data_IF_334580230443
#
_entry.id   IF_334580230443
#
_cell.length_a   1.000
_cell.length_b   1.000
_cell.length_c   1.000
_cell.angle_alpha   90.00
_cell.angle_beta   90.00
_cell.angle_gamma   90.00
#
_symmetry.space_group_name_H-M   'P 1'
#
loop_
_entity.id
_entity.type
_entity.pdbx_description
1 polymer ?
#
# COMPACT_ATOMS: atom_id res chain seq x y z
N UNK A 1 -36.68 55.19 6.83
CA UNK A 1 -36.40 53.83 7.22
C UNK A 1 -36.71 52.71 6.52
N UNK A 2 -36.21 51.49 6.41
CA UNK A 2 -36.08 50.28 5.61
C UNK A 2 -36.60 50.41 4.29
N UNK A 3 -36.13 49.77 2.79
CA UNK A 3 -35.22 48.52 2.88
C UNK A 3 -34.75 47.97 1.73
N UNK A 4 -33.32 48.18 1.31
CA UNK A 4 -32.39 48.17 0.06
C UNK A 4 -31.65 47.45 0.23
N UNK A 5 -31.80 46.26 1.31
CA UNK A 5 -30.67 45.11 1.27
C UNK A 5 -31.01 43.87 0.75
N UNK A 6 -32.47 43.68 0.31
CA UNK A 6 -32.64 42.52 -0.21
C UNK A 6 -32.47 41.62 -1.65
N UNK A 7 -31.70 42.20 -2.33
CA UNK A 7 -31.81 41.93 -3.95
C UNK A 7 -30.40 41.49 -3.78
N UNK A 8 -29.30 41.39 -3.19
CA UNK A 8 -28.05 41.22 -3.33
C UNK A 8 -27.51 39.53 -3.10
N UNK A 9 -28.40 39.07 -2.30
CA UNK A 9 -27.72 37.69 -1.68
C UNK A 9 -28.46 36.85 -2.52
N UNK A 10 -29.17 36.97 -3.34
CA UNK A 10 -30.22 35.67 -4.18
C UNK A 10 -29.06 35.41 -5.32
N UNK A 11 -28.18 36.14 -5.80
CA UNK A 11 -27.19 35.80 -7.21
C UNK A 11 -25.96 35.38 -6.93
N UNK A 12 -25.03 35.51 -5.14
CA UNK A 12 -24.48 34.84 -4.93
C UNK A 12 -24.38 33.50 -4.72
N UNK A 13 -26.00 32.77 -4.25
CA UNK A 13 -26.08 31.89 -3.78
C UNK A 13 -26.78 30.86 -4.98
N UNK A 14 -26.59 31.36 -6.23
CA UNK A 14 -27.17 30.54 -7.21
C UNK A 14 -25.68 30.10 -7.81
N UNK A 15 -24.91 30.58 -8.21
CA UNK A 15 -23.55 30.73 -8.82
C UNK A 15 -22.58 29.45 -8.25
N UNK A 16 -23.01 29.37 -7.02
CA UNK A 16 -22.01 28.45 -6.01
C UNK A 16 -22.51 26.60 -5.88
N UNK A 17 -23.58 26.28 -6.77
CA UNK A 17 -24.44 24.76 -6.82
C UNK A 17 -23.73 24.43 -7.87
N UNK A 18 -23.59 25.09 -8.84
CA UNK A 18 -22.97 24.63 -10.21
C UNK A 18 -21.89 23.99 -10.49
N UNK A 19 -20.76 24.69 -9.27
CA UNK A 19 -19.46 24.19 -9.22
C UNK A 19 -19.00 22.48 -8.67
N UNK A 20 -20.75 22.49 -7.38
CA UNK A 20 -20.56 21.56 -6.46
C UNK A 20 -20.65 20.30 -6.96
N UNK A 21 -21.76 20.44 -8.39
CA UNK A 21 -22.38 19.26 -9.63
C UNK A 21 -21.20 18.70 -10.13
N UNK A 22 -20.52 19.74 -11.11
CA UNK A 22 -19.04 19.54 -11.64
C UNK A 22 -18.42 18.67 -11.06
N UNK A 23 -17.70 19.24 -9.64
CA UNK A 23 -16.59 18.62 -9.12
C UNK A 23 -17.26 16.98 -8.98
N UNK A 24 -18.45 16.75 -8.32
CA UNK A 24 -19.16 16.03 -7.94
C UNK A 24 -18.97 14.74 -9.45
N UNK A 25 -19.28 15.06 -10.70
CA UNK A 25 -19.08 14.63 -12.15
C UNK A 25 -17.63 14.34 -12.30
N UNK A 26 -16.69 15.06 -12.04
CA UNK A 26 -15.36 14.60 -12.19
C UNK A 26 -14.78 14.03 -11.34
N UNK A 27 -15.13 13.79 -9.76
CA UNK A 27 -14.74 12.56 -9.02
C UNK A 27 -15.27 11.80 -8.85
N UNK A 28 -16.63 11.50 -9.84
CA UNK A 28 -16.67 10.38 -10.13
C UNK A 28 -16.05 9.54 -11.06
N UNK A 29 -16.16 10.96 -12.21
CA UNK A 29 -14.92 10.03 -13.53
C UNK A 29 -13.55 9.64 -13.20
N UNK A 30 -12.81 10.51 -12.16
CA UNK A 30 -11.48 9.83 -11.62
C UNK A 30 -11.68 8.90 -10.56
N UNK A 31 -12.52 8.52 -9.86
CA UNK A 31 -12.82 7.59 -9.60
C UNK A 31 -13.29 6.00 -10.57
N UNK A 32 -14.01 6.25 -11.37
CA UNK A 32 -14.60 5.61 -12.28
C UNK A 32 -13.33 5.28 -13.03
N UNK A 33 -12.37 6.08 -13.58
CA UNK A 33 -10.93 5.34 -14.21
C UNK A 33 -10.21 4.77 -13.71
N UNK A 34 -9.96 5.41 -11.86
CA UNK A 34 -9.10 4.73 -10.76
C UNK A 34 -9.84 2.95 -10.76
N UNK A 35 -11.29 2.92 -10.74
CA UNK A 35 -11.43 1.88 -10.80
C UNK A 35 -11.36 0.80 -12.14
N UNK A 36 -11.13 0.70 -12.92
CA UNK A 36 -11.37 0.64 -14.37
C UNK A 36 -9.54 0.31 -14.29
N UNK A 37 -8.46 1.23 -14.21
CA UNK A 37 -7.52 1.23 -13.60
C UNK A 37 -6.68 0.00 -12.78
N UNK A 38 -7.43 -0.01 -11.70
CA UNK A 38 -7.61 -1.41 -10.96
C UNK A 38 -8.01 -2.60 -11.61
N UNK A 39 -9.07 -2.67 -12.38
CA UNK A 39 -9.56 -3.81 -12.94
C UNK A 39 -8.63 -4.36 -14.11
N UNK A 40 -8.06 -3.07 -14.52
CA UNK A 40 -7.05 -3.43 -16.26
C UNK A 40 -5.62 -4.17 -15.09
N UNK A 41 -5.81 -3.33 -14.16
CA UNK A 41 -4.35 -4.34 -13.62
C UNK A 41 -4.53 -5.66 -12.84
N UNK A 42 -5.90 -5.97 -12.39
CA UNK A 42 -6.49 -7.43 -12.23
C UNK A 42 -6.41 -8.54 -13.34
N UNK A 43 -6.46 -8.00 -14.84
CA UNK A 43 -6.32 -8.85 -15.88
C UNK A 43 -4.88 -8.89 -16.35
N UNK A 44 -3.83 -8.83 -15.45
CA UNK A 44 -2.39 -9.25 -15.70
C UNK A 44 -2.42 -11.01 -15.33
N UNK A 45 -3.36 -11.32 -15.99
CA UNK A 45 -3.05 -12.92 -15.91
C UNK A 45 -2.49 -13.44 -16.55
N UNK A 46 -1.30 -14.17 -15.92
CA UNK A 46 -0.48 -14.76 -16.93
C UNK A 46 1.08 -15.42 -15.56
N UNK A 47 1.33 -14.99 -14.68
CA UNK A 47 2.22 -15.66 -13.63
C UNK A 47 1.21 -16.29 -12.68
N UNK A 48 1.72 -17.76 -12.54
CA UNK A 48 1.38 -18.54 -11.39
C UNK A 48 1.40 -17.95 -10.29
N UNK A 49 0.48 -18.42 -9.51
CA UNK A 49 0.44 -17.55 -7.61
C UNK A 49 1.98 -17.33 -7.33
N UNK A 50 1.91 -16.29 -7.03
CA UNK A 50 2.82 -15.37 -6.62
C UNK A 50 3.95 -16.49 -5.22
N UNK A 51 5.15 -16.74 -5.71
CA UNK A 51 5.88 -18.18 -5.35
C UNK A 51 7.35 -17.24 -4.84
N UNK A 52 8.16 -17.45 -3.22
CA UNK A 52 9.24 -17.16 -3.18
C UNK A 52 10.26 -16.48 -3.94
N UNK A 53 10.01 -17.24 -4.93
CA UNK A 53 11.32 -17.07 -5.62
C UNK A 53 10.77 -15.16 -6.77
N UNK A 54 9.61 -14.71 -6.69
CA UNK A 54 9.31 -13.45 -6.84
C UNK A 54 9.69 -12.32 -6.05
N UNK A 55 10.30 -12.94 -5.10
CA UNK A 55 10.56 -12.09 -3.66
C UNK A 55 12.07 -12.30 -3.86
N UNK A 56 12.93 -10.86 -3.36
CA UNK A 56 14.33 -10.39 -3.12
C UNK A 56 14.75 -10.10 -2.40
N UNK A 57 15.30 -10.26 -1.39
CA UNK A 57 15.79 -9.92 -0.35
C UNK A 57 17.36 -9.36 -0.04
N UNK A 58 17.41 -8.05 0.69
CA UNK A 58 18.61 -7.49 0.99
C UNK A 58 18.80 -6.75 2.40
N UNK A 59 19.88 -7.41 2.96
CA UNK A 59 19.59 -7.09 4.36
C UNK A 59 21.07 -5.88 4.35
N UNK A 60 20.55 -5.09 4.84
CA UNK A 60 21.64 -3.93 5.50
C UNK A 60 21.69 -3.40 7.20
N UNK A 61 23.25 -3.46 7.37
CA UNK A 61 23.09 -3.07 9.06
C UNK A 61 22.91 -1.54 8.51
N UNK A 62 21.84 -1.35 9.97
CA UNK A 62 21.44 0.21 10.09
C UNK A 62 22.18 0.51 11.81
N UNK A 63 22.13 1.67 11.79
CA UNK A 63 22.11 2.48 13.24
C UNK A 63 20.81 1.29 14.36
N UNK A 64 20.99 0.97 15.07
CA UNK A 64 20.37 0.10 16.14
C UNK A 64 19.84 -1.26 15.65
N UNK A 65 20.40 -1.68 14.55
CA UNK A 65 20.04 -3.11 14.44
C UNK A 65 19.60 -3.39 12.61
N UNK A 66 19.31 -4.19 12.04
CA UNK A 66 19.09 -4.92 10.45
C UNK A 66 18.29 -4.61 10.10
N UNK A 67 17.97 -4.21 8.46
CA UNK A 67 17.08 -3.91 7.83
C UNK A 67 17.28 -4.68 6.70
N UNK A 68 15.72 -5.63 6.79
CA UNK A 68 15.66 -6.41 5.63
C UNK A 68 14.93 -6.02 4.58
N UNK A 69 15.03 -5.34 3.41
CA UNK A 69 14.20 -4.89 2.18
C UNK A 69 13.61 -6.22 1.34
N UNK A 70 12.34 -6.21 1.06
CA UNK A 70 12.00 -6.74 0.16
C UNK A 70 11.20 -6.48 -0.75
N UNK A 71 11.89 -6.64 -2.70
CA UNK A 71 11.43 -6.29 -3.60
C UNK A 71 10.85 -7.69 -3.83
N UNK A 72 9.72 -6.96 -5.00
CA UNK A 72 8.86 -8.63 -5.44
C UNK A 72 8.91 -8.19 -7.27
N UNK A 73 9.41 -9.20 -8.18
CA UNK A 73 9.18 -8.62 -9.31
C UNK A 73 7.80 -8.69 -9.87
N UNK A 74 7.22 -7.48 -10.38
CA UNK A 74 5.87 -7.59 -10.82
C UNK A 74 6.08 -7.09 -12.25
N UNK A 75 5.01 -8.50 -12.89
CA UNK A 75 5.19 -8.80 -14.46
C UNK A 75 5.25 -7.80 -15.31
N UNK A 76 4.49 -6.47 -15.17
CA UNK A 76 4.07 -5.27 -15.64
C UNK A 76 5.63 -4.15 -15.42
N UNK A 77 6.01 -4.62 -14.26
CA UNK A 77 6.68 -3.42 -13.31
C UNK A 77 8.12 -3.30 -12.98
N UNK A 78 8.59 -4.62 -13.37
CA UNK A 78 10.02 -5.82 -13.35
C UNK A 78 10.13 -5.52 -11.49
N UNK A 79 11.13 -5.56 -10.86
CA UNK A 79 11.56 -5.20 -9.36
C UNK A 79 11.04 -4.18 -8.45
N UNK A 80 10.00 -4.41 -7.92
CA UNK A 80 9.44 -3.05 -7.12
C UNK A 80 9.43 -3.42 -5.75
N UNK A 81 9.94 -2.27 -4.96
CA UNK A 81 9.67 -2.23 -3.57
C UNK A 81 8.49 -2.83 -2.49
N UNK A 82 8.33 -3.74 -2.32
CA UNK A 82 7.23 -4.12 -1.42
C UNK A 82 7.07 -3.72 -0.02
N UNK A 83 8.65 -3.68 0.67
CA UNK A 83 8.37 -3.00 2.00
C UNK A 83 10.00 -3.64 2.36
N UNK A 84 9.80 -3.18 3.75
CA UNK A 84 10.81 -3.33 4.61
C UNK A 84 10.63 -3.93 5.94
N UNK A 85 11.65 -4.75 7.05
CA UNK A 85 11.68 -5.68 8.34
C UNK A 85 12.70 -5.05 8.74
N UNK A 86 12.72 -4.34 9.96
CA UNK A 86 13.62 -3.97 10.89
C UNK A 86 13.13 -4.31 12.15
N UNK A 87 14.81 -5.24 12.34
CA UNK A 87 14.82 -6.05 13.39
C UNK A 87 15.87 -5.08 14.08
N UNK A 88 15.19 -4.13 15.32
CA UNK A 88 16.21 -3.47 16.21
C UNK A 88 17.13 -4.21 17.32
N UNK A 89 18.27 -4.23 17.67
CA UNK A 89 19.04 -4.74 18.41
C UNK A 89 18.20 -4.74 19.92
N UNK A 90 17.13 -3.79 20.23
CA UNK A 90 16.44 -4.07 21.71
C UNK A 90 15.41 -5.31 21.59
N UNK A 91 15.48 -6.10 20.22
CA UNK A 91 14.47 -6.87 19.61
C UNK A 91 13.34 -6.75 19.54
N UNK A 92 12.86 -5.52 18.82
CA UNK A 92 11.84 -5.04 18.73
C UNK A 92 11.75 -5.12 16.72
N UNK A 93 10.84 -6.12 16.16
CA UNK A 93 10.59 -6.09 14.99
C UNK A 93 9.54 -4.61 14.26
N UNK A 94 9.84 -4.42 13.49
CA UNK A 94 9.09 -3.40 12.66
C UNK A 94 8.83 -3.60 11.05
N UNK A 95 7.25 -3.99 11.05
CA UNK A 95 7.22 -3.99 9.74
C UNK A 95 6.68 -3.02 9.05
N UNK A 96 7.45 -2.48 8.21
CA UNK A 96 6.65 -1.48 6.65
C UNK A 96 6.53 -2.16 5.82
N UNK A 97 5.19 -2.44 5.64
CA UNK A 97 4.86 -2.61 4.13
C UNK A 97 4.48 -1.42 3.09
N UNK A 98 4.84 -1.37 2.00
CA UNK A 98 4.83 -0.48 0.85
C UNK A 98 3.45 0.26 0.68
N UNK A 99 3.25 1.63 1.36
CA UNK A 99 1.75 2.37 1.25
C UNK A 99 1.14 1.87 2.42
N UNK A 100 1.73 1.05 3.77
CA UNK A 100 0.99 0.76 5.00
C UNK A 100 2.10 1.92 6.12
N UNK A 101 1.24 2.42 6.97
CA UNK A 101 1.98 2.71 8.35
C UNK A 101 2.91 1.24 8.84
N UNK A 102 4.15 1.84 9.45
CA UNK A 102 4.82 1.23 9.82
C UNK A 102 4.28 0.64 10.90
N UNK A 103 4.97 -0.46 11.65
CA UNK A 103 3.77 -1.18 12.74
C UNK A 103 4.88 -2.26 13.47
N UNK A 104 4.78 -2.75 14.77
CA UNK A 104 5.60 -3.02 15.57
C UNK A 104 4.54 -4.56 15.26
N UNK A 105 5.56 -5.39 15.39
CA UNK A 105 4.87 -6.68 15.59
C UNK A 105 6.06 -7.95 15.78
N UNK A 106 5.23 -8.64 16.63
CA UNK A 106 5.49 -9.58 17.27
C UNK A 106 5.73 -11.16 17.12
N UNK A 107 5.13 -11.67 15.93
CA UNK A 107 5.05 -12.62 15.46
C UNK A 107 5.07 -12.53 13.83
N UNK A 108 6.66 -12.30 13.31
CA UNK A 108 6.29 -11.83 11.98
C UNK A 108 6.13 -12.91 10.86
N UNK A 109 6.02 -14.30 11.02
CA UNK A 109 5.27 -15.26 10.20
C UNK A 109 4.06 -14.89 10.15
N UNK A 110 3.21 -14.54 11.11
CA UNK A 110 1.58 -14.42 11.28
C UNK A 110 1.21 -12.84 10.89
N UNK A 111 1.72 -12.01 10.87
CA UNK A 111 1.97 -10.57 10.24
C UNK A 111 2.17 -10.58 8.81
N UNK A 112 3.07 -11.07 8.22
CA UNK A 112 3.21 -11.15 6.61
C UNK A 112 2.37 -12.21 6.11
N UNK A 113 1.90 -13.81 7.04
CA UNK A 113 0.38 -14.33 6.26
C UNK A 113 -0.33 -13.91 6.50
N UNK A 114 -1.09 -12.95 7.39
CA UNK A 114 -2.69 -12.12 7.25
C UNK A 114 -2.29 -10.83 6.07
N UNK A 115 -1.58 -10.42 5.80
CA UNK A 115 -0.49 -9.68 4.81
C UNK A 115 -1.29 -9.93 3.44
N UNK A 116 -0.20 -11.58 3.23
CA UNK A 116 -0.48 -11.88 1.93
C UNK A 116 -2.30 -12.47 1.75
N UNK A 117 -2.40 -13.23 2.65
CA UNK A 117 -4.04 -13.36 2.77
C UNK A 117 -4.80 -12.26 2.51
N UNK A 118 -5.02 -10.96 2.60
CA UNK A 118 -5.60 -10.10 2.33
C UNK A 118 -5.47 -9.75 0.98
N UNK A 119 -4.23 -9.81 0.32
CA UNK A 119 -3.68 -9.29 -0.70
C UNK A 119 -4.09 -10.35 -1.71
N UNK A 120 -4.88 -11.39 -1.31
CA UNK A 120 -5.14 -12.66 -2.28
C UNK A 120 -4.46 -13.68 -2.55
N UNK A 121 -3.37 -14.02 -1.75
CA UNK A 121 -2.02 -15.25 -2.06
C UNK A 121 -2.50 -15.83 -0.79
N UNK A 122 -1.58 -17.17 -1.32
CA UNK A 122 -1.82 -18.19 -0.16
C UNK A 122 -0.87 -17.78 1.02
N UNK A 123 -1.14 -17.58 2.41
CA UNK A 123 -0.93 -17.42 3.64
C UNK A 123 0.26 -18.44 3.93
N UNK A 124 0.14 -19.78 3.24
CA UNK A 124 2.09 -20.13 3.87
C UNK A 124 2.97 -19.71 2.95
N UNK A 125 2.74 -18.70 1.70
CA UNK A 125 3.53 -17.85 1.54
C UNK A 125 4.55 -16.68 2.60
N UNK A 126 3.45 -16.13 3.16
CA UNK A 126 4.00 -15.24 4.31
C UNK A 126 4.94 -15.87 5.31
N UNK A 127 4.37 -17.26 5.95
CA UNK A 127 5.16 -17.81 6.86
C UNK A 127 6.49 -18.28 6.08
N UNK A 128 6.73 -18.74 4.85
CA UNK A 128 7.92 -18.69 4.27
C UNK A 128 8.89 -17.39 3.97
N UNK A 129 8.07 -16.48 3.70
CA UNK A 129 9.06 -15.17 3.07
C UNK A 129 9.29 -15.10 4.91
N UNK A 130 8.74 -14.60 6.05
CA UNK A 130 9.31 -14.40 7.27
C UNK A 130 10.45 -15.41 7.64
N UNK A 131 10.62 -16.73 7.33
CA UNK A 131 11.64 -17.32 7.47
C UNK A 131 13.31 -16.75 7.04
N UNK A 132 12.77 -16.32 5.57
CA UNK A 132 13.68 -16.33 4.63
C UNK A 132 14.42 -14.78 5.61
N UNK A 133 13.38 -14.21 5.26
CA UNK A 133 13.80 -12.51 6.17
C UNK A 133 14.65 -12.87 6.97
N UNK A 134 14.28 -13.89 8.19
CA UNK A 134 14.84 -13.90 9.53
C UNK A 134 16.22 -14.54 9.41
N UNK A 135 16.26 -15.66 8.36
CA UNK A 135 17.76 -16.05 7.42
C UNK A 135 18.43 -15.03 7.14
N UNK A 136 18.38 -14.40 6.11
CA UNK A 136 18.59 -12.78 5.80
C UNK A 136 19.32 -11.93 6.89
N UNK A 137 18.52 -12.04 8.12
CA UNK A 137 18.63 -11.33 9.35
C UNK A 137 20.44 -11.22 9.83
N UNK A 138 20.32 -12.64 9.46
CA UNK A 138 21.45 -13.39 10.31
C UNK A 138 23.24 -13.37 9.23
N UNK A 139 22.69 -12.75 8.11
CA UNK A 139 24.05 -12.55 7.34
C UNK A 139 23.99 -10.87 6.72
N UNK A 140 24.10 -10.50 7.70
CA UNK A 140 24.50 -8.29 7.44
C UNK A 140 25.92 -8.46 6.81
#
# INVERSE_FOLDING_TARGET
MQNMQGQVSVFCQRRNRRHSMARRLVVAFVAMAMVVMLCAASSAWGKPRATVQDFRFSAQRAEGGVVVRVQFDHALLGWVDAGQVTFKDSGIVVLTIRGEQPRVVTNLAQALSAVIARRGADAFLGRQLAQLIERHKAMP
#
